data_IF_830423863366
#
_entry.id   IF_830423863366
#
_cell.length_a   1.000
_cell.length_b   1.000
_cell.length_c   1.000
_cell.angle_alpha   90.00
_cell.angle_beta   90.00
_cell.angle_gamma   90.00
#
_symmetry.space_group_name_H-M   'P 1'
#
loop_
_entity.id
_entity.type
_entity.pdbx_description
1 polymer ?
#
# COMPACT_ATOMS: atom_id res chain seq x y z
N UNK A 1 -0.17 -6.64 -16.96
CA UNK A 1 -0.57 -7.10 -15.67
C UNK A 1 -0.30 -6.83 -14.54
N UNK A 2 -1.21 -6.97 -13.56
CA UNK A 2 -0.88 -7.08 -12.33
C UNK A 2 -1.07 -7.98 -11.07
N UNK A 3 0.04 -8.36 -11.14
CA UNK A 3 0.52 -9.87 -10.56
C UNK A 3 1.74 -9.66 -9.31
N UNK A 4 2.20 -8.35 -9.25
CA UNK A 4 3.51 -7.95 -8.08
C UNK A 4 2.93 -7.88 -6.44
N UNK A 5 3.48 -8.92 -5.68
CA UNK A 5 3.31 -9.19 -4.02
C UNK A 5 4.39 -8.83 -3.98
N UNK A 6 4.27 -7.29 -2.60
CA UNK A 6 5.35 -7.19 -2.07
C UNK A 6 5.54 -8.04 -0.87
N UNK A 7 6.91 -8.34 -0.62
CA UNK A 7 7.01 -9.41 0.43
C UNK A 7 6.70 -8.12 2.04
N UNK A 8 5.44 -9.85 2.48
CA UNK A 8 5.14 -9.36 4.01
C UNK A 8 5.83 -9.53 5.07
N UNK A 9 5.39 -8.95 6.02
CA UNK A 9 5.89 -8.81 7.15
C UNK A 9 4.73 -9.94 8.53
N UNK A 10 4.95 -10.54 9.19
CA UNK A 10 3.62 -10.76 10.11
C UNK A 10 3.33 -9.70 11.01
N UNK A 11 2.00 -9.98 11.04
CA UNK A 11 1.07 -9.21 12.01
C UNK A 11 1.52 -9.26 13.50
N UNK A 12 1.84 -8.03 14.02
CA UNK A 12 2.55 -8.30 15.22
C UNK A 12 4.08 -7.68 15.45
N UNK A 13 5.00 -7.93 13.98
CA UNK A 13 6.27 -7.78 14.03
C UNK A 13 6.72 -6.60 14.60
N UNK A 14 7.45 -6.00 15.21
CA UNK A 14 7.63 -4.43 15.59
C UNK A 14 9.14 -4.49 14.38
N UNK A 15 8.24 -3.14 13.72
CA UNK A 15 9.24 -3.08 12.83
C UNK A 15 10.19 -1.82 13.63
N UNK A 16 11.46 -1.99 12.85
CA UNK A 16 12.56 -1.18 13.07
C UNK A 16 12.29 0.69 11.84
N UNK A 17 13.24 1.08 12.98
CA UNK A 17 13.50 2.85 11.56
C UNK A 17 13.92 1.97 9.96
N UNK A 18 14.48 0.80 9.92
CA UNK A 18 14.58 0.37 8.37
C UNK A 18 13.54 0.04 7.74
N UNK A 19 12.78 1.16 6.86
CA UNK A 19 11.99 0.35 5.64
C UNK A 19 12.87 0.08 4.70
N UNK A 20 12.12 -1.48 4.86
CA UNK A 20 12.96 -2.23 3.73
C UNK A 20 12.07 -2.13 2.75
N UNK A 21 13.10 -1.84 1.29
CA UNK A 21 12.70 -1.90 0.10
C UNK A 21 11.68 -3.19 -0.47
N UNK A 22 10.27 -2.74 -1.13
CA UNK A 22 9.50 -3.39 -1.06
C UNK A 22 9.33 -3.51 -2.64
N UNK A 23 10.01 -2.85 -3.46
CA UNK A 23 9.80 -2.75 -4.55
C UNK A 23 10.99 -1.96 -5.33
N UNK A 24 11.56 -2.38 -6.56
CA UNK A 24 12.71 -1.53 -6.86
C UNK A 24 12.39 0.41 -7.34
N UNK A 25 13.23 1.28 -5.84
CA UNK A 25 12.97 2.09 -6.13
C UNK A 25 11.51 3.02 -4.49
N UNK A 26 11.28 1.85 -4.39
CA UNK A 26 9.79 1.90 -3.46
C UNK A 26 10.46 1.32 -2.09
N UNK A 27 10.28 2.44 -0.89
CA UNK A 27 10.24 1.32 0.56
C UNK A 27 9.26 1.93 1.24
N UNK A 28 9.15 0.69 2.11
CA UNK A 28 7.42 0.64 2.71
C UNK A 28 7.78 -1.00 3.52
N UNK A 29 5.99 -1.12 3.53
CA UNK A 29 6.04 -2.44 4.31
C UNK A 29 4.52 -2.47 4.07
N UNK A 30 4.27 -3.92 3.87
CA UNK A 30 3.10 -4.51 3.64
C UNK A 30 3.10 -5.89 4.89
N UNK A 31 1.55 -6.04 5.19
CA UNK A 31 1.07 -7.66 6.20
C UNK A 31 0.49 -7.85 5.34
N UNK A 32 0.28 -9.57 5.65
CA UNK A 32 -1.08 -10.33 4.96
C UNK A 32 -1.97 -10.45 6.09
N UNK A 33 -3.34 -10.13 5.99
CA UNK A 33 -4.30 -10.29 6.76
C UNK A 33 -4.93 -10.62 5.94
N UNK A 34 -6.16 -11.80 6.55
CA UNK A 34 -7.57 -12.40 5.85
C UNK A 34 -7.02 -12.92 4.01
N UNK A 35 -5.81 -13.34 3.59
CA UNK A 35 -5.77 -13.11 2.24
C UNK A 35 -5.46 -12.20 1.37
N UNK A 36 -5.92 -11.34 1.82
CA UNK A 36 -5.23 -9.51 1.39
C UNK A 36 -3.37 -9.36 2.09
N UNK A 37 -3.08 -8.57 1.20
CA UNK A 37 -1.82 -7.87 1.59
C UNK A 37 -2.11 -6.73 1.68
N UNK A 38 -2.37 -5.75 2.75
CA UNK A 38 -2.18 -4.91 3.33
C UNK A 38 -1.11 -3.49 3.12
N UNK A 39 -0.92 -2.53 2.43
CA UNK A 39 0.14 -1.70 2.74
C UNK A 39 -0.39 -0.71 3.20
N UNK A 40 0.70 -0.02 4.49
CA UNK A 40 0.00 0.87 5.32
C UNK A 40 0.69 1.75 5.00
N UNK A 41 2.37 1.58 4.00
CA UNK A 41 3.25 2.82 4.21
C UNK A 41 4.06 2.39 2.80
N UNK A 42 4.00 3.01 2.03
CA UNK A 42 5.15 3.45 0.70
C UNK A 42 5.99 4.59 0.56
N UNK A 43 6.94 4.66 0.03
CA UNK A 43 7.32 6.11 -0.09
C UNK A 43 8.73 5.82 -1.16
N UNK A 44 9.02 6.69 -1.98
CA UNK A 44 10.12 6.57 -3.29
C UNK A 44 11.24 6.83 -2.59
N UNK A 45 12.51 5.73 -3.11
CA UNK A 45 13.56 5.86 -2.50
C UNK A 45 14.37 7.41 -2.77
N UNK A 46 13.87 7.85 -3.97
CA UNK A 46 14.24 8.81 -4.61
C UNK A 46 12.88 9.62 -5.55
N UNK A 47 13.08 10.77 -4.97
CA UNK A 47 11.76 11.47 -5.41
C UNK A 47 12.08 12.43 -6.81
N UNK A 48 10.72 12.07 -7.99
CA UNK A 48 10.82 11.85 -9.12
C UNK A 48 11.02 11.06 -10.41
N UNK A 49 11.33 9.69 -10.14
CA UNK A 49 12.24 8.93 -10.65
C UNK A 49 10.07 7.80 -11.44
N UNK A 50 9.45 8.08 -10.36
CA UNK A 50 7.97 7.78 -10.83
C UNK A 50 8.06 6.27 -9.96
N UNK A 51 8.85 5.65 -9.31
CA UNK A 51 8.80 4.40 -8.83
C UNK A 51 7.47 3.84 -8.16
N UNK A 52 7.09 4.87 -7.35
CA UNK A 52 5.56 4.75 -6.95
C UNK A 52 4.72 4.29 -7.19
N UNK A 53 4.54 5.12 -8.94
CA UNK A 53 3.56 5.07 -9.82
C UNK A 53 4.03 3.63 -10.35
N UNK A 54 4.96 3.27 -10.63
CA UNK A 54 4.99 1.55 -11.35
C UNK A 54 4.90 0.59 -10.15
N UNK A 55 5.23 0.94 -9.10
CA UNK A 55 4.61 -0.53 -8.19
C UNK A 55 3.00 -0.21 -8.32
N UNK A 56 2.66 0.78 -8.37
CA UNK A 56 0.83 0.99 -8.04
C UNK A 56 0.46 0.56 -9.67
N UNK A 57 0.92 0.35 -10.50
CA UNK A 57 0.83 -0.24 -11.56
C UNK A 57 1.04 -2.19 -12.13
N UNK A 58 1.48 -1.87 -10.93
CA UNK A 58 2.01 -3.87 -11.03
C UNK A 58 0.98 -4.68 -9.82
N UNK A 59 0.97 -3.52 -8.61
CA UNK A 59 0.39 -4.88 -7.54
C UNK A 59 -0.63 -5.64 -7.80
N UNK A 60 -0.69 -6.79 -7.14
CA UNK A 60 -1.71 -7.60 -7.91
C UNK A 60 -3.34 -7.13 -7.05
N UNK A 61 -4.15 -7.81 -7.41
CA UNK A 61 -5.90 -7.48 -7.27
C UNK A 61 -6.10 -7.65 -5.55
N UNK A 62 -4.87 -8.79 -4.88
CA UNK A 62 -4.98 -9.00 -3.16
C UNK A 62 -4.47 -7.70 -2.47
N UNK A 63 -3.59 -6.77 -3.60
CA UNK A 63 -3.04 -5.75 -2.36
C UNK A 63 -3.89 -4.93 -2.09
N UNK A 64 -3.78 -3.92 -1.04
CA UNK A 64 -4.89 -2.72 -0.46
C UNK A 64 -3.67 -1.75 0.16
N UNK A 65 -3.61 -0.40 -0.24
CA UNK A 65 -3.00 0.46 0.33
C UNK A 65 -4.29 1.58 0.96
N UNK A 66 -3.48 1.36 2.58
CA UNK A 66 -4.28 1.66 3.42
C UNK A 66 -3.98 2.97 4.06
N UNK A 67 -4.72 3.45 5.13
CA UNK A 67 -4.47 4.90 5.55
C UNK A 67 -3.51 5.74 4.84
N UNK A 68 -4.12 6.34 3.78
CA UNK A 68 -3.23 7.37 2.80
C UNK A 68 -3.57 8.80 3.68
N UNK A 69 -2.89 8.78 4.24
CA UNK A 69 -2.66 10.56 4.36
C UNK A 69 -2.16 11.42 3.58
N UNK A 70 -1.49 10.94 2.24
CA UNK A 70 -0.33 11.53 1.37
C UNK A 70 -1.60 12.08 0.34
N UNK A 71 -1.67 13.58 0.08
CA UNK A 71 -2.80 13.68 -1.11
C UNK A 71 -2.08 13.40 -2.94
N UNK A 72 -1.21 13.34 -2.36
CA UNK A 72 -0.32 13.05 -3.49
C UNK A 72 -0.10 11.79 -3.91
N UNK A 73 -0.75 10.72 -2.81
CA UNK A 73 -0.68 9.27 -2.91
C UNK A 73 -2.18 9.38 -4.03
N UNK A 74 -3.31 10.22 -2.87
CA UNK A 74 -4.75 9.77 -3.53
C UNK A 74 -4.82 10.60 -4.53
N UNK A 75 -4.22 11.22 -5.33
CA UNK A 75 -3.90 11.64 -6.25
C UNK A 75 -3.77 10.83 -8.10
N UNK A 76 -2.21 9.54 -7.14
CA UNK A 76 -2.27 8.99 -7.78
C UNK A 76 -2.77 7.58 -7.94
N UNK A 77 -3.61 6.75 -7.00
CA UNK A 77 -4.53 6.03 -6.93
C UNK A 77 -5.55 6.53 -7.48
N UNK A 78 -6.32 7.47 -7.30
CA UNK A 78 -7.37 7.79 -8.17
C UNK A 78 -7.31 8.04 -9.83
N UNK A 79 -5.96 8.19 -10.74
CA UNK A 79 -5.26 8.31 -12.07
C UNK A 79 -5.53 6.77 -12.36
N UNK A 80 -5.12 5.88 -11.61
CA UNK A 80 -5.31 4.53 -11.19
C UNK A 80 -6.42 3.74 -11.14
N UNK A 81 -7.54 4.54 -11.41
CA UNK A 81 -8.97 3.67 -10.71
C UNK A 81 -8.79 2.89 -10.02
N UNK A 82 -7.96 2.84 -8.70
CA UNK A 82 -8.23 2.49 -7.40
C UNK A 82 -9.78 2.94 -6.79
N UNK A 83 -10.13 1.89 -6.42
CA UNK A 83 -11.71 1.95 -5.62
C UNK A 83 -11.30 2.37 -3.78
N UNK A 84 -11.71 3.40 -4.15
CA UNK A 84 -11.60 3.89 -2.05
C UNK A 84 -12.67 3.18 -1.78
N UNK A 85 -12.62 2.41 -0.29
CA UNK A 85 -13.88 2.64 0.65
C UNK A 85 -13.13 2.57 1.79
N UNK A 86 -13.78 2.56 3.15
CA UNK A 86 -13.58 2.82 4.41
C UNK A 86 -14.03 1.69 5.19
N UNK A 87 -13.11 1.06 6.06
CA UNK A 87 -13.64 -0.19 7.08
C UNK A 87 -13.38 0.65 8.71
N UNK A 88 -14.30 0.06 9.37
CA UNK A 88 -14.41 0.65 10.27
C UNK A 88 -13.38 -0.20 11.57
N UNK A 89 -12.23 0.00 12.15
CA UNK A 89 -11.35 -0.65 12.63
C UNK A 89 -11.92 -0.87 14.09
N UNK A 90 -12.69 -1.78 14.62
CA UNK A 90 -13.62 -1.67 15.66
C UNK A 90 -12.38 -1.94 17.01
N UNK A 91 -11.32 -2.11 17.12
CA UNK A 91 -9.95 -2.23 18.28
C UNK A 91 -10.00 -0.51 18.28
N UNK A 92 -10.12 0.12 17.69
CA UNK A 92 -9.44 2.02 17.50
C UNK A 92 -10.51 2.61 17.65
N UNK A 93 -12.15 1.96 17.04
CA UNK A 93 -12.82 3.00 16.46
C UNK A 93 -12.95 4.08 15.50
N UNK A 94 -12.05 3.25 14.71
CA UNK A 94 -12.00 4.73 13.86
C UNK A 94 -12.03 3.98 12.22
N UNK A 95 -12.62 4.93 11.22
CA UNK A 95 -12.34 4.59 10.16
C UNK A 95 -11.23 4.78 9.20
N UNK A 96 -11.17 3.97 8.33
CA UNK A 96 -9.42 3.88 7.91
C UNK A 96 -9.73 3.81 6.33
N UNK A 97 -9.31 4.12 5.52
CA UNK A 97 -9.05 4.24 4.12
C UNK A 97 -8.71 3.27 3.32
N UNK A 98 -9.38 2.04 2.50
CA UNK A 98 -8.81 1.10 1.81
C UNK A 98 -8.93 1.31 0.41
N UNK A 99 -8.12 1.20 -0.14
CA UNK A 99 -7.37 1.63 -1.67
C UNK A 99 -7.74 0.13 -2.43
N UNK A 100 -8.45 -0.29 -3.26
CA UNK A 100 -8.42 -1.12 -4.36
C UNK A 100 -7.60 -0.96 -5.44
N UNK A 101 -7.07 -2.08 -6.12
CA UNK A 101 -6.77 -1.91 -7.44
C UNK A 101 -7.64 -2.46 -8.09
N UNK A 102 -8.09 -1.60 -9.43
CA UNK A 102 -9.06 -2.33 -10.34
C UNK A 102 -8.60 -3.59 -10.70
N UNK A 103 -9.85 -4.45 -10.97
CA UNK A 103 -9.80 -5.53 -11.34
C UNK A 103 -9.14 -5.96 -12.93
#
# INVERSE_FOLDING_TARGET
>A
MRDYEPPTIQEGTVMGFDESEIYPGVKGYAVEKDGFIMIPMIAATEEGHGAVGEFLDRISSRCRVVNVCSLKLVGMLQRRNFKMTEILVEQFDEMVDVWEPPE
#
